data_IF_005803354361
#
_entry.id   IF_005803354361
#
_cell.length_a   1.000
_cell.length_b   1.000
_cell.length_c   1.000
_cell.angle_alpha   90.00
_cell.angle_beta   90.00
_cell.angle_gamma   90.00
#
_symmetry.space_group_name_H-M   'P 1'
#
loop_
_entity.id
_entity.type
_entity.pdbx_description
1 polymer ?
#
# COMPACT_ATOMS: atom_id res chain seq x y z
N UNK A 1 -8.01 7.10 -15.81
CA UNK A 1 -8.54 8.13 -17.79
C UNK A 1 -9.49 6.85 -18.15
N UNK A 2 -9.13 5.42 -18.17
CA UNK A 2 -9.06 4.44 -19.31
C UNK A 2 -9.96 3.44 -18.06
N UNK A 3 -10.69 3.64 -17.01
CA UNK A 3 -11.63 2.62 -16.23
C UNK A 3 -13.05 3.52 -17.03
N UNK A 4 -14.00 2.29 -17.10
CA UNK A 4 -15.54 2.13 -17.22
C UNK A 4 -15.64 3.51 -16.21
N UNK A 5 -16.95 4.13 -16.55
CA UNK A 5 -17.64 4.76 -15.42
C UNK A 5 -18.38 4.07 -14.87
N UNK A 6 -18.19 3.89 -13.73
CA UNK A 6 -19.29 3.58 -12.94
C UNK A 6 -20.30 4.28 -13.11
N UNK A 7 -21.44 3.01 -13.71
CA UNK A 7 -23.26 3.94 -14.01
C UNK A 7 -23.15 4.51 -12.69
N UNK A 8 -23.44 6.07 -13.01
CA UNK A 8 -24.53 6.53 -11.45
C UNK A 8 -25.61 7.01 -12.35
N UNK A 9 -27.04 6.53 -12.10
CA UNK A 9 -28.24 7.18 -12.31
C UNK A 9 -28.26 8.53 -11.95
N UNK A 10 -28.85 9.16 -13.23
CA UNK A 10 -28.56 10.78 -13.04
C UNK A 10 -30.24 10.79 -12.04
N UNK A 11 -30.11 11.08 -10.46
CA UNK A 11 -30.48 11.03 -9.75
C UNK A 11 -29.90 12.48 -9.43
N UNK A 12 -31.08 13.58 -9.25
CA UNK A 12 -31.11 15.31 -8.16
C UNK A 12 -30.34 14.91 -6.83
N UNK A 13 -29.77 13.52 -6.31
CA UNK A 13 -29.54 13.81 -5.22
C UNK A 13 -28.02 13.96 -5.57
N UNK A 14 -27.74 14.45 -4.24
CA UNK A 14 -25.69 14.72 -4.24
C UNK A 14 -25.50 13.44 -3.93
N UNK A 15 -24.65 12.84 -4.84
CA UNK A 15 -23.66 11.79 -4.61
C UNK A 15 -22.49 11.61 -3.71
N UNK A 16 -22.58 10.82 -2.70
CA UNK A 16 -21.73 10.55 -2.18
C UNK A 16 -20.50 10.68 -2.37
N UNK A 17 -19.83 11.85 -1.71
CA UNK A 17 -18.46 12.42 -1.60
C UNK A 17 -17.48 11.14 -1.60
N UNK A 18 -18.16 10.27 -1.32
CA UNK A 18 -16.98 8.74 -1.02
C UNK A 18 -16.93 8.04 -2.87
N UNK A 19 -18.16 8.27 -3.85
CA UNK A 19 -17.90 7.75 -4.82
C UNK A 19 -17.13 8.38 -5.98
N UNK A 20 -17.25 10.33 -5.66
CA UNK A 20 -16.18 11.09 -6.56
C UNK A 20 -14.88 10.57 -6.15
N UNK A 21 -14.47 10.10 -5.17
CA UNK A 21 -13.07 9.37 -4.63
C UNK A 21 -12.68 8.43 -5.07
N UNK A 22 -11.56 8.33 -5.69
CA UNK A 22 -11.42 6.80 -6.04
C UNK A 22 -10.96 5.88 -4.94
N UNK A 23 -10.30 4.90 -5.32
CA UNK A 23 -10.50 3.44 -4.50
C UNK A 23 -8.98 3.64 -3.44
N UNK A 24 -8.95 3.51 -2.37
CA UNK A 24 -8.30 3.64 -1.25
C UNK A 24 -6.95 2.73 -1.78
N UNK A 25 -5.71 3.77 -2.05
CA UNK A 25 -4.40 2.63 -2.67
C UNK A 25 -3.07 2.70 -1.25
N UNK A 26 -3.00 1.90 -1.32
CA UNK A 26 -1.63 1.74 -0.85
C UNK A 26 -0.50 1.65 -0.98
N UNK A 27 0.94 1.91 -1.70
CA UNK A 27 2.13 1.64 -1.59
C UNK A 27 2.89 1.24 -1.34
N UNK A 28 3.64 -0.30 -1.48
CA UNK A 28 4.27 -1.30 -0.66
C UNK A 28 5.18 -1.16 -1.43
N UNK A 29 6.47 -0.97 -0.72
CA UNK A 29 8.05 -0.62 -0.49
C UNK A 29 8.35 -2.42 -0.81
N UNK A 30 8.64 -3.24 -1.18
CA UNK A 30 9.15 -4.39 -1.36
C UNK A 30 10.64 -4.68 -1.30
N UNK A 31 11.49 -5.46 -0.61
CA UNK A 31 12.55 -5.73 -0.74
C UNK A 31 13.53 -4.40 -0.04
N UNK A 32 12.74 -3.48 0.82
CA UNK A 32 13.40 -2.39 1.47
C UNK A 32 14.30 -2.55 2.40
N UNK A 33 15.78 -1.98 2.41
CA UNK A 33 16.95 -1.73 2.74
C UNK A 33 17.07 -1.17 4.09
N UNK A 34 17.96 -1.38 4.83
CA UNK A 34 18.45 -0.56 6.14
C UNK A 34 18.26 0.98 6.10
N UNK A 35 18.70 1.51 4.89
CA UNK A 35 18.78 2.73 4.42
C UNK A 35 17.33 3.56 4.40
N UNK A 36 16.21 2.87 3.64
CA UNK A 36 14.94 3.13 3.54
C UNK A 36 14.00 3.16 4.49
N UNK A 37 14.51 2.31 5.77
CA UNK A 37 13.94 2.47 7.76
C UNK A 37 14.89 3.83 8.45
N UNK A 38 15.32 4.61 7.50
CA UNK A 38 16.10 5.98 7.68
C UNK A 38 15.13 6.80 7.92
N UNK A 39 14.23 7.97 9.03
CA UNK A 39 13.15 8.40 9.59
C UNK A 39 13.20 10.17 8.18
N UNK A 40 14.70 10.25 7.65
CA UNK A 40 15.25 11.19 6.89
C UNK A 40 14.71 10.90 5.41
N UNK A 41 15.24 9.39 5.06
CA UNK A 41 14.30 9.23 3.86
C UNK A 41 13.17 8.22 3.58
N UNK A 42 12.09 8.10 4.90
CA UNK A 42 11.11 8.24 4.97
C UNK A 42 10.05 9.28 4.15
N UNK A 43 10.61 10.81 5.62
CA UNK A 43 10.24 11.64 4.84
C UNK A 43 10.16 11.89 3.54
N UNK A 44 11.74 11.71 2.81
CA UNK A 44 12.07 12.19 1.33
C UNK A 44 10.67 11.22 0.33
N UNK A 45 10.58 9.97 1.03
CA UNK A 45 9.52 9.15 0.04
C UNK A 45 7.89 9.48 0.25
N UNK A 46 7.84 10.16 1.34
CA UNK A 46 6.35 10.50 1.58
C UNK A 46 6.33 12.22 0.76
N UNK A 47 7.31 13.16 1.05
CA UNK A 47 7.09 13.80 0.14
C UNK A 47 7.43 13.90 -1.65
N UNK A 48 8.13 12.67 -1.70
CA UNK A 48 8.14 12.98 -3.41
C UNK A 48 6.60 12.00 -3.89
N UNK A 49 6.19 11.29 -2.91
CA UNK A 49 5.05 10.73 -3.56
C UNK A 49 3.77 11.12 -3.33
N UNK A 50 4.02 12.25 -2.49
CA UNK A 50 2.81 13.49 -3.00
C UNK A 50 2.75 14.36 -3.85
N UNK A 51 3.93 14.82 -4.09
CA UNK A 51 3.99 15.86 -5.35
C UNK A 51 3.57 14.56 -6.87
N UNK A 52 3.88 13.42 -6.81
CA UNK A 52 3.41 13.05 -7.84
C UNK A 52 2.29 12.71 -7.74
N UNK A 53 1.53 12.56 -6.49
CA UNK A 53 0.34 12.17 -6.28
C UNK A 53 -0.55 12.88 -6.25
N UNK A 54 -0.57 14.29 -6.21
CA UNK A 54 -1.14 15.58 -6.08
C UNK A 54 -2.44 15.83 -6.66
N UNK A 55 -2.49 15.47 -8.34
CA UNK A 55 -3.50 15.71 -9.26
C UNK A 55 -4.31 14.66 -9.09
N UNK A 56 -4.30 13.26 -8.63
CA UNK A 56 -4.34 12.38 -8.46
C UNK A 56 -6.06 11.92 -7.72
N UNK A 57 -6.51 11.30 -8.06
CA UNK A 57 -8.23 11.23 -7.97
C UNK A 57 -8.26 9.95 -6.76
N UNK A 58 -7.13 9.56 -6.69
CA UNK A 58 -7.28 8.58 -5.44
C UNK A 58 -7.20 8.36 -3.81
N UNK A 59 -7.70 7.63 -3.77
CA UNK A 59 -6.93 7.84 -1.69
C UNK A 59 -5.65 7.40 -1.29
N UNK A 60 -4.72 8.35 -1.53
CA UNK A 60 -3.70 8.13 -1.07
C UNK A 60 -3.09 7.82 -0.15
N UNK A 61 -3.79 8.79 1.15
CA UNK A 61 -3.42 9.19 2.18
C UNK A 61 -4.71 8.91 3.24
N UNK A 62 -4.00 9.06 4.55
CA UNK A 62 -4.96 8.89 5.65
C UNK A 62 -5.68 7.67 5.97
N UNK A 63 -5.06 6.30 5.51
CA UNK A 63 -6.05 5.11 5.86
C UNK A 63 -5.04 4.02 6.38
N UNK A 64 -3.43 4.41 6.18
CA UNK A 64 -2.47 3.45 6.38
C UNK A 64 -1.08 4.44 7.41
N UNK A 65 -1.12 4.66 8.44
CA UNK A 65 0.12 4.94 8.74
C UNK A 65 1.37 3.82 9.37
N UNK A 66 2.85 4.04 8.99
CA UNK A 66 3.48 3.76 9.90
C UNK A 66 4.16 4.02 10.93
N UNK A 67 3.80 5.03 11.50
CA UNK A 67 4.06 5.76 12.76
C UNK A 67 3.22 4.93 13.51
N UNK A 68 2.04 5.22 13.19
CA UNK A 68 0.85 4.94 14.11
C UNK A 68 1.08 2.92 14.25
N UNK A 69 1.82 2.07 13.92
CA UNK A 69 2.38 0.78 14.11
C UNK A 69 3.36 0.95 14.63
N UNK A 70 3.86 1.62 15.40
CA UNK A 70 5.30 1.60 16.09
C UNK A 70 6.48 1.26 15.55
N UNK A 71 6.43 1.24 14.02
CA UNK A 71 7.59 0.81 13.27
C UNK A 71 8.99 1.89 13.45
N UNK A 72 8.38 2.61 13.63
CA UNK A 72 9.52 4.32 13.91
C UNK A 72 9.68 4.69 15.85
N UNK A 73 9.92 4.13 16.65
CA UNK A 73 9.42 4.08 18.13
C UNK A 73 9.96 5.63 18.51
N UNK A 74 9.60 6.58 19.13
CA UNK A 74 9.80 8.30 19.17
C UNK A 74 9.54 9.01 18.17
N UNK A 75 9.27 8.74 17.07
CA UNK A 75 8.86 9.69 15.57
C UNK A 75 7.69 9.78 16.00
N UNK A 76 6.84 11.19 16.21
CA UNK A 76 5.33 11.77 16.41
C UNK A 76 5.22 11.79 14.86
N UNK A 77 3.63 11.77 15.36
CA UNK A 77 2.82 12.32 13.76
C UNK A 77 3.05 13.30 13.13
N UNK A 78 3.42 14.42 13.78
CA UNK A 78 3.95 15.67 13.22
C UNK A 78 5.28 15.63 13.02
N UNK A 79 6.25 14.51 12.77
CA UNK A 79 7.25 14.60 11.73
C UNK A 79 7.14 14.62 10.41
N UNK A 80 6.12 13.84 9.87
CA UNK A 80 5.55 14.03 8.65
C UNK A 80 4.61 15.09 8.30
N UNK A 81 4.87 15.81 7.59
CA UNK A 81 4.17 17.29 7.20
C UNK A 81 2.94 16.32 6.51
N UNK A 82 3.30 15.46 5.25
CA UNK A 82 2.14 14.79 4.65
C UNK A 82 2.15 13.34 4.69
N UNK A 83 1.72 12.70 5.28
CA UNK A 83 1.53 11.20 5.35
C UNK A 83 1.01 10.36 4.65
N UNK A 84 1.46 9.73 2.93
CA UNK A 84 0.71 8.83 2.10
C UNK A 84 0.83 7.66 2.81
N UNK A 85 -0.32 6.78 2.01
CA UNK A 85 -0.12 5.19 2.87
C UNK A 85 0.96 4.41 2.32
N UNK A 86 2.35 4.72 2.83
CA UNK A 86 3.50 4.14 2.14
C UNK A 86 3.88 2.93 3.16
N UNK A 87 4.07 1.66 2.91
CA UNK A 87 4.25 0.65 3.70
C UNK A 87 5.36 0.01 3.55
N UNK A 88 6.97 -0.46 4.49
CA UNK A 88 7.74 -1.13 3.92
C UNK A 88 8.18 -2.51 4.45
N UNK A 89 8.63 -3.26 3.48
CA UNK A 89 8.55 -4.79 3.71
C UNK A 89 10.27 -4.87 3.45
N UNK A 90 11.09 -5.61 4.46
CA UNK A 90 12.03 -5.79 4.52
C UNK A 90 12.58 -6.95 3.67
N UNK A 91 13.60 -7.26 2.93
CA UNK A 91 14.13 -8.54 2.79
C UNK A 91 13.06 -10.11 3.82
N UNK A 92 12.98 -10.75 3.21
CA UNK A 92 12.47 -12.57 3.55
C UNK A 92 13.96 -12.54 4.10
N UNK A 93 14.58 -12.94 5.12
CA UNK A 93 15.65 -13.46 5.85
C UNK A 93 15.45 -14.77 4.98
N UNK A 94 16.11 -15.52 4.86
CA UNK A 94 16.62 -16.71 4.33
C UNK A 94 17.00 -17.93 5.37
N UNK A 95 16.92 -18.59 6.22
CA UNK A 95 17.10 -19.35 7.31
C UNK A 95 18.62 -19.77 6.89
N UNK A 96 19.18 -19.97 5.41
CA UNK A 96 20.49 -20.69 4.97
C UNK A 96 21.13 -19.79 4.76
N UNK A 97 21.39 -18.54 4.67
CA UNK A 97 22.33 -17.74 4.45
C UNK A 97 23.11 -17.45 5.86
N UNK A 98 22.58 -16.77 7.04
CA UNK A 98 23.49 -16.53 8.31
C UNK A 98 23.94 -17.39 9.02
N UNK A 99 23.44 -18.47 8.88
CA UNK A 99 23.85 -19.49 9.51
C UNK A 99 25.81 -20.19 9.88
N UNK A 100 26.15 -19.75 8.06
CA UNK A 100 27.40 -19.75 7.77
C UNK A 100 28.63 -18.67 9.02
N UNK A 101 28.34 -17.96 9.72
CA UNK A 101 29.34 -17.28 10.14
C UNK A 101 29.02 -17.19 11.98
N UNK A 102 28.04 -18.15 12.21
CA UNK A 102 28.34 -19.02 13.71
C UNK A 102 29.18 -20.18 13.69
N UNK A 103 30.38 -19.92 14.61
CA UNK A 103 30.97 -20.76 14.39
C UNK A 103 30.69 -22.36 14.89
N UNK A 104 32.36 -23.33 14.81
CA UNK A 104 31.84 -24.36 15.28
C UNK A 104 31.99 -24.07 16.96
N UNK A 105 31.49 -25.87 17.03
CA UNK A 105 31.14 -26.23 18.52
C UNK A 105 32.94 -25.81 19.28
N UNK A 106 33.26 -24.80 19.92
CA UNK A 106 34.20 -24.15 20.68
C UNK A 106 35.29 -23.18 20.92
N UNK A 107 34.58 -22.32 20.94
CA UNK A 107 35.61 -21.18 21.37
C UNK A 107 34.40 -19.67 22.03
N UNK A 108 34.70 -19.04 22.85
CA UNK A 108 34.28 -18.18 23.67
C UNK A 108 33.92 -16.71 22.79
N UNK A 109 33.52 -15.63 22.98
CA UNK A 109 33.00 -15.16 24.09
C UNK A 109 31.22 -14.18 23.77
N UNK A 110 30.96 -14.00 24.82
CA UNK A 110 29.48 -13.91 25.04
C UNK A 110 28.68 -12.13 23.99
N UNK A 111 29.76 -11.97 22.69
CA UNK A 111 29.21 -10.98 22.03
C UNK A 111 29.99 -10.95 20.72
N UNK A 112 29.47 -11.78 19.89
CA UNK A 112 29.51 -11.63 18.07
C UNK A 112 27.74 -11.13 18.42
N UNK A 113 28.21 -9.43 18.27
CA UNK A 113 26.47 -9.01 18.05
C UNK A 113 25.70 -9.02 16.55
N UNK A 114 24.62 -10.22 16.10
CA UNK A 114 24.41 -10.40 15.31
C UNK A 114 24.42 -8.73 14.55
N UNK A 115 25.21 -8.51 13.41
CA UNK A 115 24.84 -7.31 13.02
C UNK A 115 23.49 -7.00 12.82
N UNK A 116 23.13 -5.63 13.86
CA UNK A 116 21.86 -5.42 14.04
C UNK A 116 20.85 -5.54 12.71
N UNK A 117 19.68 -6.19 11.97
CA UNK A 117 19.19 -5.30 11.15
C UNK A 117 18.90 -3.89 11.56
N UNK A 118 19.09 -3.01 10.82
CA UNK A 118 18.23 -1.73 11.16
C UNK A 118 17.19 -1.41 10.73
N UNK A 119 16.63 -2.80 10.97
CA UNK A 119 14.52 -2.53 10.64
C UNK A 119 13.99 -3.67 11.36
N UNK A 120 12.31 -3.44 11.59
CA UNK A 120 12.10 -5.14 11.88
C UNK A 120 11.94 -6.09 11.08
N UNK A 121 12.03 -7.21 12.13
CA UNK A 121 12.04 -8.61 10.72
C UNK A 121 10.22 -8.61 10.32
N UNK A 122 10.68 -9.10 9.02
CA UNK A 122 10.07 -9.59 7.70
C UNK A 122 8.33 -9.86 8.47
N UNK A 123 8.48 -10.71 9.47
CA UNK A 123 7.10 -10.91 10.05
C UNK A 123 6.37 -10.69 10.63
N UNK A 124 6.96 -9.60 11.76
CA UNK A 124 6.55 -8.68 12.13
C UNK A 124 5.70 -7.28 11.88
N UNK A 125 6.35 -7.07 10.54
CA UNK A 125 5.87 -5.93 9.77
C UNK A 125 4.80 -6.69 8.71
N UNK A 126 4.90 -7.55 8.45
CA UNK A 126 3.55 -8.45 7.48
C UNK A 126 2.60 -8.64 8.22
N UNK A 127 2.77 -8.77 9.84
CA UNK A 127 1.33 -9.04 10.31
C UNK A 127 0.65 -7.54 10.84
N UNK A 128 2.02 -6.60 11.37
CA UNK A 128 1.40 -5.60 11.08
C UNK A 128 0.48 -4.57 10.14
N UNK A 129 1.08 -4.91 8.72
CA UNK A 129 0.34 -4.96 7.67
C UNK A 129 -1.16 -5.46 7.56
N UNK A 130 -0.77 -6.94 7.62
CA UNK A 130 -2.17 -7.54 7.62
C UNK A 130 -3.32 -7.13 8.47
N UNK A 131 -2.85 -6.62 9.53
CA UNK A 131 -4.06 -6.19 10.19
C UNK A 131 -4.53 -4.66 9.89
N UNK A 132 -3.62 -3.77 9.59
CA UNK A 132 -4.10 -2.48 8.65
C UNK A 132 -5.01 -2.75 7.72
N UNK A 133 -4.60 -3.57 6.75
CA UNK A 133 -5.25 -4.26 5.61
C UNK A 133 -6.62 -4.54 6.13
N UNK A 134 -6.48 -5.44 6.80
CA UNK A 134 -8.04 -6.09 7.12
C UNK A 134 -9.10 -5.21 7.73
N UNK A 135 -8.16 -3.93 8.76
CA UNK A 135 -8.85 -3.03 9.38
C UNK A 135 -9.34 -2.18 8.61
N UNK A 136 -9.13 -1.64 7.36
CA UNK A 136 -10.01 -1.28 6.51
C UNK A 136 -11.20 -0.98 5.71
N UNK A 137 -11.43 0.18 5.95
CA UNK A 137 -13.37 0.92 5.70
C UNK A 137 -13.23 0.28 4.31
N UNK A 138 -14.92 -0.45 4.64
CA UNK A 138 -15.36 -1.28 3.70
C UNK A 138 -16.42 -0.05 3.09
N UNK A 139 -16.09 0.33 2.05
CA UNK A 139 -16.89 1.32 1.12
C UNK A 139 -17.79 0.79 0.22
N UNK A 140 -19.18 1.33 -0.49
CA UNK A 140 -20.31 0.46 -1.07
C UNK A 140 -19.26 0.97 -2.27
N UNK A 141 -19.91 0.05 -3.29
CA UNK A 141 -18.84 0.20 -4.40
C UNK A 141 -20.13 0.86 -5.15
N UNK A 142 -21.13 0.33 -4.89
CA UNK A 142 -22.47 0.89 -5.85
C UNK A 142 -23.50 1.52 -5.18
N UNK A 143 -24.12 2.02 -5.39
CA UNK A 143 -25.55 2.93 -4.98
C UNK A 143 -26.57 1.33 -4.46
N UNK A 144 -26.27 0.53 -4.66
CA UNK A 144 -26.88 -0.78 -3.87
C UNK A 144 -26.03 -2.06 -3.07
N UNK A 145 -26.32 -1.71 -1.63
CA UNK A 145 -25.83 -2.98 -1.34
C UNK A 145 -25.34 -4.28 -1.67
N UNK A 146 -24.27 -3.99 -2.36
CA UNK A 146 -23.50 -6.24 -2.63
C UNK A 146 -23.51 -7.09 -1.90
N UNK A 147 -24.05 -8.24 -2.12
CA UNK A 147 -23.79 -9.25 -1.73
C UNK A 147 -22.44 -10.06 -2.53
N UNK A 148 -21.61 -10.95 -2.02
CA UNK A 148 -20.63 -11.59 -2.94
C UNK A 148 -21.40 -12.19 -4.04
N UNK A 149 -21.95 -12.75 -4.42
CA UNK A 149 -23.07 -13.48 -5.55
C UNK A 149 -23.06 -11.95 -6.37
N UNK A 150 -23.47 -11.30 -6.10
CA UNK A 150 -23.93 -9.54 -6.95
C UNK A 150 -22.93 -8.95 -7.23
N UNK A 151 -22.07 -9.11 -6.43
CA UNK A 151 -20.49 -8.43 -6.41
C UNK A 151 -19.50 -9.28 -7.65
N UNK A 152 -19.45 -10.52 -7.64
CA UNK A 152 -18.80 -11.31 -9.10
C UNK A 152 -19.94 -11.01 -10.02
N UNK A 153 -21.43 -11.12 -10.68
CA UNK A 153 -21.98 -10.61 -11.61
C UNK A 153 -21.62 -8.77 -11.69
N UNK A 154 -21.63 -8.18 -10.92
CA UNK A 154 -21.15 -6.71 -10.93
C UNK A 154 -19.89 -7.37 -11.92
N UNK A 155 -18.75 -7.77 -11.44
CA UNK A 155 -17.38 -7.68 -11.96
C UNK A 155 -17.42 -7.80 -13.32
N UNK A 156 -18.31 -9.17 -13.73
CA UNK A 156 -18.33 -10.09 -15.06
C UNK A 156 -18.60 -9.23 -15.98
N UNK A 157 -19.81 -7.92 -15.73
CA UNK A 157 -20.54 -7.28 -16.24
C UNK A 157 -19.22 -5.90 -16.85
N UNK A 158 -18.62 -5.26 -15.29
CA UNK A 158 -17.64 -4.32 -15.98
C UNK A 158 -16.75 -5.46 -16.58
N UNK A 159 -16.11 -6.24 -16.69
CA UNK A 159 -14.84 -6.86 -17.46
C UNK A 159 -15.44 -6.79 -18.80
N UNK A 160 -16.75 -7.38 -19.57
CA UNK A 160 -17.37 -7.31 -20.67
C UNK A 160 -17.30 -5.78 -20.98
N UNK A 161 -17.88 -4.56 -20.35
CA UNK A 161 -17.35 -3.95 -20.39
C UNK A 161 -16.26 -2.95 -20.99
N UNK A 162 -14.78 -3.42 -20.43
CA UNK A 162 -13.76 -3.05 -20.29
C UNK A 162 -12.99 -3.57 -21.97
N UNK A 163 -13.28 -4.74 -22.05
CA UNK A 163 -12.71 -5.60 -23.37
C UNK A 163 -13.23 -4.52 -24.68
N UNK A 164 -14.57 -4.41 -24.40
CA UNK A 164 -15.30 -3.42 -25.64
C UNK A 164 -15.25 -1.67 -25.22
N UNK A 165 -14.25 -1.25 -24.62
CA UNK A 165 -14.07 -0.22 -24.13
C UNK A 165 -13.26 0.74 -25.46
N UNK A 166 -13.57 1.72 -25.96
CA UNK A 166 -13.36 2.57 -27.38
C UNK A 166 -12.42 3.51 -26.54
N UNK A 167 -12.01 3.56 -25.83
CA UNK A 167 -11.14 4.62 -25.10
C UNK A 167 -10.24 3.82 -24.57
N UNK A 168 -9.61 2.01 -24.57
CA UNK A 168 -8.78 1.75 -24.73
C UNK A 168 -8.26 1.57 -26.11
N UNK A 169 -9.35 1.44 -27.25
CA UNK A 169 -8.63 1.08 -28.49
C UNK A 169 -8.61 2.43 -28.68
N UNK A 170 -8.90 3.71 -28.52
CA UNK A 170 -7.75 4.54 -28.82
C UNK A 170 -6.27 4.61 -28.09
N UNK A 171 -6.50 4.28 -26.82
CA UNK A 171 -5.12 4.43 -26.40
C UNK A 171 -4.35 3.52 -27.14
N UNK A 172 -4.77 2.66 -27.60
CA UNK A 172 -3.89 1.26 -28.42
C UNK A 172 -3.24 1.52 -29.38
N UNK A 173 -4.24 2.27 -30.24
CA UNK A 173 -4.01 3.44 -31.65
C UNK A 173 -2.73 4.19 -31.29
N UNK A 174 -2.71 4.90 -30.49
CA UNK A 174 -1.70 6.17 -30.29
C UNK A 174 -0.34 5.38 -30.28
N UNK A 175 -0.36 3.99 -29.51
CA UNK A 175 0.95 3.48 -29.06
C UNK A 175 1.25 2.11 -30.56
N UNK A 176 0.61 2.29 -31.32
CA UNK A 176 1.11 1.63 -32.75
C UNK A 176 1.20 2.67 -34.09
#
# INVERSE_FOLDING_TARGET
MLKPSTRLPATTAPVPRALKRGPSTTLISNKAKRDDFCPRNLKKMHMTMDKLMAHSHLKYKGTLSMLDCNIFPGLGRDYLETEVNLFLLPQLENEGEDALTRGGPGSTPVFPAPWLPGHPSFSSLATKLRSQVLAMSRCQLSHTILTEKNWFHYAARIWDGVKKSSALSEYSRLLS
#
